data_IF_342779180284
#
_entry.id   IF_342779180284
#
_cell.length_a   1.000
_cell.length_b   1.000
_cell.length_c   1.000
_cell.angle_alpha   90.00
_cell.angle_beta   90.00
_cell.angle_gamma   90.00
#
_symmetry.space_group_name_H-M   'P 1'
#
loop_
_entity.id
_entity.type
_entity.pdbx_description
1 polymer ?
#
# COMPACT_ATOMS: atom_id res chain seq x y z
N UNK A 1 -28.16 -17.17 -2.80
CA UNK A 1 -28.20 -16.15 -3.66
C UNK A 1 -26.73 -15.37 -3.26
N UNK A 2 -26.13 -15.35 -3.80
CA UNK A 2 -24.63 -15.29 -3.56
C UNK A 2 -24.24 -13.81 -2.57
N UNK A 3 -23.51 -13.61 -1.92
CA UNK A 3 -22.66 -13.11 -1.64
C UNK A 3 -21.63 -12.16 -2.33
N UNK A 4 -21.30 -12.89 -3.61
CA UNK A 4 -20.85 -12.72 -4.73
C UNK A 4 -21.52 -11.56 -5.62
N UNK A 5 -22.83 -11.44 -5.89
CA UNK A 5 -23.62 -10.55 -6.42
C UNK A 5 -23.33 -9.42 -5.67
N UNK A 6 -23.57 -9.42 -4.50
CA UNK A 6 -23.29 -8.13 -3.82
C UNK A 6 -22.02 -7.14 -3.84
N UNK A 7 -21.02 -8.19 -3.99
CA UNK A 7 -20.14 -7.44 -4.36
C UNK A 7 -19.50 -6.49 -5.80
N UNK A 8 -20.38 -6.82 -6.59
CA UNK A 8 -20.53 -6.83 -8.05
C UNK A 8 -21.19 -5.21 -7.91
N UNK A 9 -21.47 -4.54 -7.00
CA UNK A 9 -22.82 -3.90 -7.79
C UNK A 9 -23.08 -2.48 -6.64
N UNK A 10 -22.25 -2.14 -5.84
CA UNK A 10 -22.31 -0.89 -4.81
C UNK A 10 -21.78 -0.40 -4.45
N UNK A 11 -20.14 -0.52 -4.47
CA UNK A 11 -19.16 0.48 -4.27
C UNK A 11 -17.93 0.64 -5.32
N UNK A 12 -17.80 1.63 -5.51
CA UNK A 12 -17.13 2.65 -6.28
C UNK A 12 -15.65 2.38 -6.09
N UNK A 13 -14.60 1.70 -7.04
CA UNK A 13 -13.00 1.33 -7.09
C UNK A 13 -12.51 2.93 -6.73
N UNK A 14 -12.15 3.28 -6.08
CA UNK A 14 -11.43 4.71 -6.02
C UNK A 14 -9.83 4.72 -6.83
N UNK A 15 -9.98 5.86 -7.41
CA UNK A 15 -8.19 5.55 -8.27
C UNK A 15 -7.47 5.86 -7.63
N UNK A 16 -6.26 4.66 -7.44
CA UNK A 16 -5.21 4.93 -6.29
C UNK A 16 -4.12 5.64 -6.62
N UNK A 17 -3.88 6.04 -8.28
CA UNK A 17 -3.13 6.58 -8.87
C UNK A 17 -2.53 8.52 -8.48
N UNK A 18 -1.40 8.68 -8.71
CA UNK A 18 -1.73 10.11 -7.65
C UNK A 18 -2.08 10.90 -9.33
N UNK A 19 -0.94 10.22 -10.27
CA UNK A 19 -1.78 11.01 -11.84
C UNK A 19 -2.99 11.39 -11.92
N UNK A 20 -4.21 10.42 -11.51
CA UNK A 20 -5.78 10.64 -11.11
C UNK A 20 -6.32 11.49 -10.71
N UNK A 21 -5.40 11.82 -9.80
CA UNK A 21 -6.02 13.02 -8.37
C UNK A 21 -6.75 14.58 -9.15
N UNK A 22 -8.28 14.32 -8.76
CA UNK A 22 -8.26 16.36 -9.20
C UNK A 22 -7.33 17.22 -8.52
N UNK A 23 -7.26 18.09 -9.62
CA UNK A 23 -6.87 19.52 -9.34
C UNK A 23 -7.13 20.20 -8.16
N UNK A 24 -8.69 20.37 -7.67
CA UNK A 24 -8.93 21.09 -6.50
C UNK A 24 -8.77 20.13 -5.69
N UNK A 25 -8.03 18.57 -5.31
CA UNK A 25 -7.47 18.39 -4.73
C UNK A 25 -5.96 18.26 -4.02
N UNK A 26 -5.49 18.38 -5.34
CA UNK A 26 -4.23 18.32 -5.66
C UNK A 26 -3.66 19.85 -4.98
N UNK A 27 -4.08 20.69 -5.12
CA UNK A 27 -4.09 22.52 -4.66
C UNK A 27 -3.85 22.90 -3.26
N UNK A 28 -4.88 21.75 -2.23
CA UNK A 28 -4.57 22.43 -1.04
C UNK A 28 -3.37 21.57 -0.45
N UNK A 29 -2.87 20.60 -1.14
CA UNK A 29 -1.62 19.85 -0.76
C UNK A 29 -0.34 20.38 -1.35
N UNK A 30 -0.43 21.41 -2.65
CA UNK A 30 0.56 22.00 -2.95
C UNK A 30 0.96 23.21 -2.25
N UNK A 31 -0.57 23.82 -1.53
CA UNK A 31 -0.08 25.08 -0.64
C UNK A 31 0.33 24.60 0.98
N UNK A 32 0.21 23.44 1.28
CA UNK A 32 0.71 22.61 2.21
C UNK A 32 2.20 22.84 2.25
N UNK A 33 2.58 22.09 1.39
CA UNK A 33 4.21 21.74 0.89
C UNK A 33 4.92 22.68 0.52
N UNK A 34 4.26 23.62 0.09
CA UNK A 34 4.98 24.98 -0.70
C UNK A 34 5.13 26.34 0.66
N UNK A 35 4.61 26.04 1.91
CA UNK A 35 5.16 26.57 3.11
C UNK A 35 6.13 26.49 3.05
N UNK A 36 7.07 27.73 2.82
CA UNK A 36 8.82 27.83 3.10
C UNK A 36 8.43 27.93 4.68
N UNK A 37 7.99 28.71 4.97
CA UNK A 37 8.32 28.89 6.84
C UNK A 37 8.24 27.00 7.73
N UNK A 38 7.71 26.40 7.38
CA UNK A 38 8.18 24.68 7.53
C UNK A 38 8.96 23.97 6.66
N UNK A 39 9.96 24.54 7.39
CA UNK A 39 11.16 24.02 6.86
C UNK A 39 11.85 22.20 7.31
N UNK A 40 10.82 21.69 7.71
CA UNK A 40 11.07 20.65 8.13
C UNK A 40 9.68 19.38 7.67
N UNK A 41 9.35 20.10 7.09
CA UNK A 41 7.55 19.29 6.55
C UNK A 41 6.78 19.43 5.12
N UNK A 42 7.96 20.56 4.30
CA UNK A 42 7.47 21.51 2.96
C UNK A 42 7.98 20.14 2.27
N UNK A 43 7.73 20.48 0.50
CA UNK A 43 8.09 19.60 -0.60
C UNK A 43 9.35 19.19 -0.96
N UNK A 44 10.60 20.17 -0.24
CA UNK A 44 12.15 19.54 -0.26
C UNK A 44 12.46 18.39 0.85
N UNK A 45 12.04 18.13 2.04
CA UNK A 45 11.75 17.02 2.69
C UNK A 45 10.77 15.53 2.19
N UNK A 46 10.11 16.17 1.28
CA UNK A 46 9.55 15.07 0.73
C UNK A 46 10.25 14.18 -0.26
N UNK A 47 10.94 15.59 -1.20
CA UNK A 47 11.73 15.11 -1.97
C UNK A 47 12.85 14.34 -1.95
N UNK A 48 13.51 14.52 -0.48
CA UNK A 48 14.46 13.51 0.03
C UNK A 48 13.85 12.49 0.49
N UNK A 49 12.51 12.45 1.19
CA UNK A 49 12.09 11.36 1.48
C UNK A 49 11.78 10.22 0.44
N UNK A 50 11.66 10.63 -0.58
CA UNK A 50 11.28 9.58 -1.69
C UNK A 50 12.35 9.17 -2.62
N UNK A 51 12.82 7.88 -1.87
CA UNK A 51 14.12 7.36 -2.15
C UNK A 51 13.64 6.51 -3.36
N UNK A 52 12.70 6.50 -4.06
CA UNK A 52 12.10 5.44 -5.20
C UNK A 52 12.14 6.33 -6.58
N UNK A 53 12.18 7.38 -6.80
CA UNK A 53 11.81 7.80 -7.54
C UNK A 53 12.95 9.45 -7.28
N UNK A 54 13.96 9.28 -8.01
CA UNK A 54 14.62 10.40 -7.73
C UNK A 54 14.93 11.91 -8.50
N UNK A 55 14.37 12.93 -8.20
CA UNK A 55 14.96 13.59 -9.12
C UNK A 55 16.18 14.06 -9.34
N UNK A 56 16.63 14.76 -10.63
CA UNK A 56 18.09 15.01 -10.54
C UNK A 56 18.55 16.05 -10.24
N UNK A 57 19.36 16.98 -9.60
CA UNK A 57 19.68 18.59 -9.38
C UNK A 57 19.35 18.86 -10.45
N UNK A 58 19.42 19.43 -11.51
CA UNK A 58 19.43 19.80 -12.57
C UNK A 58 17.42 20.46 -12.88
N UNK A 59 16.80 19.21 -12.51
CA UNK A 59 15.20 19.41 -12.52
C UNK A 59 14.79 19.84 -11.01
N UNK A 60 15.77 19.49 -10.30
CA UNK A 60 15.09 20.57 -9.09
C UNK A 60 15.37 22.05 -8.48
N UNK A 61 16.62 22.30 -9.55
CA UNK A 61 16.77 23.59 -10.11
C UNK A 61 15.88 24.13 -10.92
N UNK A 62 15.08 23.56 -11.56
CA UNK A 62 14.09 23.84 -12.87
C UNK A 62 12.73 24.12 -11.37
N UNK A 63 12.32 23.24 -10.80
CA UNK A 63 11.02 22.85 -9.58
C UNK A 63 11.70 24.58 -7.83
N UNK A 64 12.78 24.48 -7.98
CA UNK A 64 12.84 25.84 -7.33
C UNK A 64 12.68 27.25 -7.79
N UNK A 65 12.48 27.22 -9.43
CA UNK A 65 12.32 28.83 -10.06
C UNK A 65 10.49 28.55 -10.47
N UNK A 66 10.14 27.28 -9.76
CA UNK A 66 8.70 27.20 -10.47
C UNK A 66 7.92 28.12 -9.31
N UNK A 67 6.59 28.58 -9.58
CA UNK A 67 5.85 29.45 -8.59
C UNK A 67 5.42 28.70 -7.73
N UNK A 68 4.63 26.99 -8.05
CA UNK A 68 4.29 26.10 -7.43
C UNK A 68 4.93 24.82 -7.26
N UNK A 69 6.28 24.99 -6.90
CA UNK A 69 7.34 23.70 -7.06
C UNK A 69 6.67 22.02 -6.00
N UNK A 70 5.96 22.12 -5.14
CA UNK A 70 4.68 21.11 -4.98
C UNK A 70 4.41 20.40 -6.16
N UNK A 71 3.90 21.34 -7.07
CA UNK A 71 2.72 20.95 -8.14
C UNK A 71 3.59 19.90 -8.94
N UNK A 72 4.35 20.67 -9.21
CA UNK A 72 5.83 20.25 -9.90
C UNK A 72 6.10 19.00 -9.89
N UNK A 73 6.64 18.82 -8.23
CA UNK A 73 6.62 17.50 -7.95
C UNK A 73 5.52 16.10 -7.84
N UNK A 74 4.62 16.64 -7.66
CA UNK A 74 3.39 16.06 -7.39
C UNK A 74 3.17 15.40 -8.70
N UNK A 75 2.90 16.13 -9.82
CA UNK A 75 3.23 15.70 -11.09
C UNK A 75 4.27 14.84 -11.52
N UNK A 76 5.57 15.00 -11.58
CA UNK A 76 6.52 14.39 -11.66
C UNK A 76 6.34 12.71 -10.77
N UNK A 77 5.72 12.74 -9.80
CA UNK A 77 5.67 11.34 -9.25
C UNK A 77 4.33 10.87 -9.24
N UNK A 78 3.53 11.66 -9.88
CA UNK A 78 2.35 10.57 -10.93
C UNK A 78 2.77 10.35 -12.04
N UNK A 79 3.55 10.76 -12.57
CA UNK A 79 4.30 10.21 -13.91
C UNK A 79 5.44 9.04 -13.62
N UNK A 80 5.61 8.91 -12.58
CA UNK A 80 6.02 7.57 -12.53
C UNK A 80 5.21 6.64 -11.41
N UNK A 81 4.15 6.74 -11.67
CA UNK A 81 3.23 5.75 -11.23
C UNK A 81 2.97 5.69 -9.82
N UNK A 82 2.97 6.53 -9.23
CA UNK A 82 3.23 6.91 -7.73
C UNK A 82 1.89 6.94 -7.06
N UNK A 83 1.35 5.97 -6.34
CA UNK A 83 0.07 6.00 -5.71
C UNK A 83 -0.35 7.33 -4.57
N UNK A 84 -1.58 7.12 -4.34
CA UNK A 84 -1.93 8.27 -3.27
C UNK A 84 -1.30 7.93 -1.82
N UNK A 85 -1.33 5.85 -2.03
CA UNK A 85 -1.29 5.44 -0.53
C UNK A 85 0.19 5.39 -0.01
N UNK A 86 1.17 5.66 -1.48
CA UNK A 86 2.56 5.89 -1.34
C UNK A 86 2.59 7.19 -1.14
N UNK A 87 2.33 8.26 -1.82
CA UNK A 87 2.55 9.72 -1.39
C UNK A 87 1.93 9.89 0.30
N UNK A 88 1.01 9.34 0.31
CA UNK A 88 0.63 9.14 2.00
C UNK A 88 1.54 8.67 2.74
N UNK A 89 2.15 7.63 2.83
CA UNK A 89 3.24 6.89 3.49
C UNK A 89 4.52 7.92 3.82
N UNK A 90 5.02 8.46 2.35
CA UNK A 90 5.82 9.46 2.81
C UNK A 90 5.64 10.67 3.25
N UNK A 91 4.77 11.34 3.18
CA UNK A 91 3.64 12.51 3.94
C UNK A 91 3.97 12.15 5.85
N UNK A 92 3.55 11.09 5.89
CA UNK A 92 3.47 10.62 7.17
C UNK A 92 5.33 10.17 8.15
N UNK A 93 6.00 9.47 6.94
CA UNK A 93 7.50 9.68 6.83
C UNK A 93 8.32 10.81 7.90
N UNK A 94 7.49 12.09 6.89
CA UNK A 94 8.23 13.47 6.98
C UNK A 94 7.26 14.13 8.32
N UNK A 95 6.51 13.54 8.78
CA UNK A 95 5.95 13.94 10.03
C UNK A 95 4.01 15.23 9.25
N UNK A 96 4.63 15.24 8.20
CA UNK A 96 3.53 16.23 7.61
C UNK A 96 1.46 15.97 7.80
N UNK A 97 1.26 16.28 9.14
CA UNK A 97 -0.12 15.76 9.65
C UNK A 97 -1.44 16.63 8.68
N UNK A 98 -0.94 17.80 8.49
CA UNK A 98 -1.81 18.89 7.84
C UNK A 98 -1.89 18.11 6.15
N UNK A 99 -0.83 17.65 5.31
CA UNK A 99 -1.17 17.47 4.04
C UNK A 99 -1.78 15.68 4.66
N UNK A 100 -1.24 15.14 5.39
CA UNK A 100 -1.84 13.58 5.54
C UNK A 100 -3.68 13.78 5.74
N UNK A 101 -4.09 14.71 6.56
CA UNK A 101 -5.27 15.03 7.10
C UNK A 101 -6.04 15.27 5.60
N UNK A 102 -5.01 16.26 5.02
CA UNK A 102 -5.76 16.66 3.69
C UNK A 102 -6.23 15.48 2.58
N UNK A 103 -4.98 14.67 2.80
CA UNK A 103 -5.29 13.53 1.93
C UNK A 103 -6.85 12.66 2.56
N UNK A 104 -6.28 12.74 3.34
CA UNK A 104 -7.99 11.99 4.13
C UNK A 104 -9.10 12.00 3.95
N UNK A 105 -9.51 14.00 3.58
CA UNK A 105 -10.72 14.36 3.33
C UNK A 105 -11.40 14.06 1.89
N UNK A 106 -10.32 13.78 1.09
CA UNK A 106 -10.84 13.23 -0.72
C UNK A 106 -10.36 11.40 -0.95
N UNK A 107 -9.67 10.92 0.02
CA UNK A 107 -9.61 9.55 0.15
C UNK A 107 -9.43 9.13 1.54
N UNK A 108 -10.65 8.55 1.83
CA UNK A 108 -10.93 8.55 2.99
C UNK A 108 -10.34 7.12 3.77
N UNK A 109 -9.74 6.23 3.31
CA UNK A 109 -9.54 5.34 3.50
C UNK A 109 -7.96 5.15 2.69
N UNK A 110 -6.91 5.06 3.55
CA UNK A 110 -5.68 5.10 2.56
C UNK A 110 -4.77 3.69 3.70
N UNK A 111 -3.98 3.33 2.60
CA UNK A 111 -3.63 1.75 3.51
C UNK A 111 -1.89 2.28 3.76
N UNK A 112 -1.38 2.09 4.83
CA UNK A 112 -0.29 2.98 5.26
C UNK A 112 0.47 1.22 5.26
N UNK A 113 0.08 0.70 5.13
CA UNK A 113 0.37 -1.35 5.00
C UNK A 113 -0.51 -1.85 4.35
N UNK A 114 0.48 -3.09 3.23
CA UNK A 114 -0.60 -3.65 2.81
C UNK A 114 0.64 -4.69 2.01
N UNK A 115 -0.20 -5.77 1.79
CA UNK A 115 0.49 -6.97 1.48
C UNK A 115 1.23 -6.14 -0.23
N UNK A 116 2.52 -7.04 0.09
CA UNK A 116 3.14 -6.28 -1.50
C UNK A 116 2.97 -7.45 -2.76
N UNK A 117 2.87 -6.47 -3.54
CA UNK A 117 2.67 -7.75 -4.66
C UNK A 117 3.75 -8.39 -5.36
N UNK A 118 4.20 -8.89 -4.75
CA UNK A 118 5.37 -9.88 -5.09
C UNK A 118 5.28 -11.45 -4.23
N UNK A 119 5.65 -12.37 -4.48
CA UNK A 119 4.93 -13.87 -4.10
C UNK A 119 5.40 -13.96 -2.81
N UNK A 120 5.47 -14.33 -2.15
CA UNK A 120 5.99 -14.70 -0.65
C UNK A 120 6.61 -16.37 -0.73
N UNK A 121 7.76 -16.87 -0.46
CA UNK A 121 7.98 -18.13 -0.38
C UNK A 121 8.81 -18.22 1.41
N UNK A 122 7.99 -19.61 1.25
CA UNK A 122 8.26 -19.59 3.00
C UNK A 122 8.39 -21.04 3.83
N UNK A 123 9.40 -21.33 3.86
CA UNK A 123 9.62 -23.01 4.28
C UNK A 123 8.16 -23.75 4.81
N UNK A 124 7.89 -24.89 5.11
CA UNK A 124 6.51 -25.49 5.94
C UNK A 124 7.42 -25.39 7.53
N UNK A 125 6.12 -25.31 8.17
CA UNK A 125 6.43 -25.27 9.35
C UNK A 125 6.86 -23.89 10.00
N UNK A 126 7.35 -22.91 9.44
CA UNK A 126 7.31 -21.41 9.94
C UNK A 126 6.36 -20.46 9.88
N UNK A 127 6.25 -19.48 10.83
CA UNK A 127 4.95 -18.35 10.69
C UNK A 127 5.46 -17.53 10.14
N UNK A 128 4.28 -17.34 9.35
CA UNK A 128 3.85 -15.80 8.16
C UNK A 128 2.99 -14.76 8.81
N UNK A 129 3.31 -13.20 9.21
CA UNK A 129 2.27 -12.50 9.25
C UNK A 129 2.06 -11.59 8.02
N UNK A 130 0.88 -11.86 7.74
CA UNK A 130 0.86 -10.43 6.83
C UNK A 130 -0.54 -9.25 7.16
N UNK A 131 0.26 -8.17 6.93
CA UNK A 131 -0.37 -6.69 7.70
C UNK A 131 -1.20 -5.95 6.67
N UNK A 132 -2.19 -5.39 6.98
CA UNK A 132 -3.11 -4.64 5.98
C UNK A 132 -2.83 -3.62 7.12
N UNK A 133 -2.96 -2.41 6.95
CA UNK A 133 -2.48 -1.55 8.00
C UNK A 133 -3.23 -0.10 7.25
N UNK A 134 -4.45 0.07 7.49
CA UNK A 134 -5.45 1.53 6.84
C UNK A 134 -5.45 2.77 8.11
N UNK A 135 -5.53 3.56 7.34
CA UNK A 135 -6.32 4.88 7.85
C UNK A 135 -7.47 5.82 7.47
N UNK A 136 -8.26 6.08 8.48
CA UNK A 136 -8.89 7.08 8.08
C UNK A 136 -9.48 8.20 8.98
N UNK A 137 -10.06 9.26 8.25
CA UNK A 137 -10.61 10.64 8.83
C UNK A 137 -12.03 10.34 9.65
N UNK A 138 -13.07 9.10 8.69
CA UNK A 138 -13.75 9.05 9.24
C UNK A 138 -14.52 7.87 9.64
N UNK A 139 -15.46 7.49 10.73
CA UNK A 139 -16.15 6.36 10.93
C UNK A 139 -14.91 5.14 11.59
N UNK A 140 -15.24 3.66 11.69
CA UNK A 140 -14.12 3.16 12.44
C UNK A 140 -14.05 1.82 11.58
N UNK A 141 -12.89 1.89 10.92
CA UNK A 141 -12.01 0.98 10.41
C UNK A 141 -11.98 -0.12 10.44
N UNK A 142 -12.43 -1.48 9.71
CA UNK A 142 -12.84 -2.87 9.93
C UNK A 142 -12.29 -3.50 8.75
N UNK A 143 -11.54 -5.29 9.13
CA UNK A 143 -10.96 -5.61 8.04
C UNK A 143 -11.40 -6.82 7.75
N UNK A 144 -11.28 -7.39 6.39
CA UNK A 144 -11.36 -8.84 6.17
C UNK A 144 -10.80 -9.32 5.44
N UNK A 145 -9.98 -10.61 5.68
CA UNK A 145 -9.00 -10.82 4.85
C UNK A 145 -9.69 -12.02 4.06
N UNK A 146 -9.02 -12.30 2.83
CA UNK A 146 -9.90 -13.29 1.85
C UNK A 146 -8.54 -14.25 1.58
N UNK A 147 -8.46 -15.10 1.06
CA UNK A 147 -7.98 -16.29 0.55
C UNK A 147 -8.36 -17.10 -0.86
N UNK A 148 -7.87 -16.58 -1.85
CA UNK A 148 -8.37 -17.18 -3.11
C UNK A 148 -9.85 -16.84 -3.58
N UNK A 149 -10.17 -15.31 -3.28
CA UNK A 149 -11.75 -14.83 -3.52
C UNK A 149 -12.25 -15.23 -2.41
N UNK A 150 -12.22 -15.59 -1.68
CA UNK A 150 -13.01 -16.16 0.00
C UNK A 150 -13.45 -16.23 1.14
N UNK A 151 -13.68 -15.29 1.50
CA UNK A 151 -13.68 -14.55 2.94
C UNK A 151 -13.20 -15.69 3.51
N UNK A 152 -12.45 -15.29 4.25
CA UNK A 152 -11.74 -16.18 5.62
C UNK A 152 -12.20 -15.74 7.05
N UNK A 153 -12.29 -16.19 8.35
CA UNK A 153 -12.91 -15.80 9.25
C UNK A 153 -11.67 -14.88 10.12
N UNK A 154 -10.66 -14.18 9.38
CA UNK A 154 -9.91 -12.98 9.68
C UNK A 154 -9.96 -11.62 9.56
N UNK A 155 -10.71 -10.86 10.72
CA UNK A 155 -10.93 -9.74 10.72
C UNK A 155 -10.30 -8.37 11.20
N UNK A 156 -9.36 -8.74 11.21
CA UNK A 156 -7.92 -8.11 12.22
C UNK A 156 -6.72 -7.31 10.74
N UNK A 157 -5.97 -6.81 11.51
CA UNK A 157 -5.07 -6.10 10.68
C UNK A 157 -3.93 -6.91 10.22
N UNK A 158 -3.74 -8.04 10.96
CA UNK A 158 -2.10 -8.78 10.90
C UNK A 158 -2.86 -10.22 10.97
N UNK A 159 -2.71 -11.03 9.83
CA UNK A 159 -3.01 -12.15 9.38
C UNK A 159 -1.78 -13.04 9.93
N UNK A 160 -2.06 -14.15 11.22
CA UNK A 160 -1.08 -15.11 11.66
C UNK A 160 -1.12 -16.57 11.18
N UNK A 161 -0.40 -17.38 10.19
CA UNK A 161 0.02 -17.48 9.75
C UNK A 161 0.63 -18.24 11.25
N UNK A 162 0.85 -19.67 11.94
CA UNK A 162 1.46 -20.78 12.65
C UNK A 162 1.73 -22.17 12.11
N UNK A 163 2.91 -22.38 12.01
CA UNK A 163 3.28 -23.32 11.43
C UNK A 163 3.18 -24.37 10.10
N UNK A 164 2.87 -22.80 9.53
CA UNK A 164 2.16 -23.23 8.07
C UNK A 164 2.83 -24.20 7.25
N UNK A 165 1.40 -24.37 6.30
CA UNK A 165 1.72 -25.93 5.65
C UNK A 165 1.04 -25.67 4.07
N UNK A 166 0.91 -26.09 2.93
CA UNK A 166 0.49 -26.36 1.58
C UNK A 166 -1.07 -25.93 1.37
N UNK A 167 -1.95 -25.99 2.93
CA UNK A 167 -3.07 -25.45 2.87
C UNK A 167 -3.34 -24.35 3.03
N UNK A 168 -2.12 -22.94 3.56
CA UNK A 168 -2.31 -21.91 3.37
C UNK A 168 -1.93 -21.40 2.64
N UNK A 169 -1.37 -21.88 1.06
CA UNK A 169 -0.85 -21.89 -0.30
C UNK A 169 -2.49 -21.14 -0.74
N UNK A 170 -1.89 -19.58 -1.58
CA UNK A 170 -3.20 -18.98 -2.13
C UNK A 170 -3.04 -17.39 -2.12
N UNK A 171 -3.59 -16.87 -2.98
CA UNK A 171 -3.62 -15.83 -3.30
C UNK A 171 -4.31 -14.79 -2.28
N UNK A 172 -3.96 -13.97 -1.08
CA UNK A 172 -4.22 -13.24 0.11
C UNK A 172 -4.38 -11.41 -0.57
N UNK A 173 -5.45 -11.56 0.16
CA UNK A 173 -5.59 -10.05 0.21
C UNK A 173 -6.49 -9.50 1.30
N UNK A 174 -6.71 -8.09 1.51
CA UNK A 174 -7.50 -7.64 2.77
C UNK A 174 -8.02 -6.48 1.92
N UNK A 175 -9.60 -6.32 2.51
CA UNK A 175 -10.38 -5.70 2.29
C UNK A 175 -10.58 -4.70 3.51
N UNK A 176 -10.96 -3.18 3.29
CA UNK A 176 -11.11 -2.46 4.62
C UNK A 176 -12.23 -1.31 4.28
N UNK A 177 -12.98 -1.41 5.47
CA UNK A 177 -14.35 -0.44 5.54
C UNK A 177 -14.01 0.66 6.11
N UNK A 178 -14.96 1.84 6.37
CA UNK A 178 -14.84 2.93 7.38
C UNK A 178 -16.76 2.89 8.09
N UNK A 179 -16.97 1.79 7.05
CA UNK A 179 -18.94 2.04 7.05
C UNK A 179 -19.12 2.74 6.13
N UNK A 180 -18.34 3.84 5.25
CA UNK A 180 -19.12 4.38 4.29
C UNK A 180 -19.05 3.59 2.84
N UNK A 181 -17.63 3.70 2.86
CA UNK A 181 -16.28 2.95 1.64
C UNK A 181 -15.66 1.68 2.19
N UNK A 182 -15.29 0.76 1.01
CA UNK A 182 -14.61 -0.09 0.87
C UNK A 182 -13.53 0.11 -0.13
N UNK A 183 -12.12 0.06 0.06
CA UNK A 183 -11.18 -0.14 -0.55
C UNK A 183 -10.20 -1.59 -0.09
N UNK A 184 -9.67 -2.23 -1.60
CA UNK A 184 -9.31 -3.83 -1.83
C UNK A 184 -7.68 -2.74 -1.46
N UNK A 185 -7.01 -3.81 -0.52
CA UNK A 185 -6.04 -3.81 -1.11
C UNK A 185 -5.08 -4.50 -2.48
N UNK A 186 -3.85 -4.54 -2.11
CA UNK A 186 -2.72 -5.06 -2.87
C UNK A 186 -3.07 -6.52 -2.52
N UNK A 187 -2.91 -7.57 -3.28
CA UNK A 187 -2.59 -9.09 -3.41
C UNK A 187 -1.31 -9.47 -3.15
N UNK A 188 -1.18 -10.75 -2.62
CA UNK A 188 0.16 -11.58 -2.72
C UNK A 188 -0.35 -12.68 -2.41
N UNK A 189 0.74 -13.67 -3.22
CA UNK A 189 0.58 -14.79 -3.45
C UNK A 189 1.66 -15.78 -2.71
N UNK A 190 1.31 -16.65 -1.72
CA UNK A 190 1.84 -16.98 -0.37
C UNK A 190 2.24 -18.17 -0.70
N UNK A 191 3.27 -19.11 -0.70
CA UNK A 191 3.76 -20.93 -1.08
C UNK A 191 4.74 -21.40 0.12
N UNK A 192 4.11 -21.60 1.24
CA UNK A 192 4.60 -22.93 1.73
C UNK A 192 5.02 -24.14 1.31
N UNK A 193 6.88 -24.09 1.05
CA UNK A 193 7.66 -25.13 0.65
C UNK A 193 7.96 -25.83 1.29
N UNK A 194 8.81 -27.00 0.36
CA UNK A 194 9.07 -28.27 1.72
C UNK A 194 10.26 -27.92 1.38
N UNK A 195 11.14 -28.16 2.74
CA UNK A 195 12.85 -28.40 2.36
C UNK A 195 13.44 -29.29 1.15
N UNK A 196 13.30 -29.26 0.16
CA UNK A 196 14.16 -30.19 -1.02
C UNK A 196 15.65 -30.12 -0.70
N UNK A 197 15.78 -31.33 0.12
CA UNK A 197 17.14 -31.94 0.30
C UNK A 197 17.28 -33.07 1.30
N UNK A 198 16.86 -33.98 1.11
CA UNK A 198 17.55 -35.84 0.52
C UNK A 198 16.80 -36.73 0.12
N UNK A 199 16.63 -36.92 -1.21
CA UNK A 199 17.17 -38.62 -1.41
C UNK A 199 17.78 -39.21 -1.11
N UNK A 200 17.44 -40.04 -0.29
CA UNK A 200 18.77 -41.31 -0.10
C UNK A 200 19.27 -41.62 -1.03
N UNK A 201 20.26 -41.31 -1.50
CA UNK A 201 21.01 -41.80 -2.66
C UNK A 201 21.39 -43.22 -2.07
N UNK A 202 20.63 -44.28 -2.67
CA UNK A 202 21.00 -46.00 -2.47
C UNK A 202 22.02 -45.44 -3.61
N UNK A 203 23.22 -46.02 -2.49
CA UNK A 203 24.39 -46.34 -2.74
C UNK A 203 24.26 -47.69 -2.95
N UNK A 204 23.69 -47.86 -4.07
CA UNK A 204 24.03 -50.05 -4.96
C UNK A 204 25.20 -50.31 -4.62
N UNK A 205 25.74 -50.88 -3.42
CA UNK A 205 26.55 -51.75 -3.17
C UNK A 205 26.29 -52.88 -3.37
N UNK A 206 26.59 -53.74 -4.56
CA UNK A 206 26.35 -55.31 -4.37
C UNK A 206 27.09 -55.63 -5.43
N UNK A 207 28.59 -56.13 -5.91
CA UNK A 207 28.77 -56.60 -6.92
C UNK A 207 29.89 -56.84 -7.41
#
# INVERSE_FOLDING_TARGET
MELQSIWNATYDYQPNFLHEMPYHIKQPLCTILDNTDDVKHNWQVLVQAVKKYQISNAQLNELHRSPDPAYGILRYYGSQLMTVDELFSYLSSIENQDACKELLNYYPIIFAVQPKSKPIRIHRGRNLTLECIAQSNEGVIRYQWYKDGIASQYNISKLEIRNGDHTYNGEYLCIVSNGKIMRRSRSTYVEFISDSGRNPVLFDDYG
#
